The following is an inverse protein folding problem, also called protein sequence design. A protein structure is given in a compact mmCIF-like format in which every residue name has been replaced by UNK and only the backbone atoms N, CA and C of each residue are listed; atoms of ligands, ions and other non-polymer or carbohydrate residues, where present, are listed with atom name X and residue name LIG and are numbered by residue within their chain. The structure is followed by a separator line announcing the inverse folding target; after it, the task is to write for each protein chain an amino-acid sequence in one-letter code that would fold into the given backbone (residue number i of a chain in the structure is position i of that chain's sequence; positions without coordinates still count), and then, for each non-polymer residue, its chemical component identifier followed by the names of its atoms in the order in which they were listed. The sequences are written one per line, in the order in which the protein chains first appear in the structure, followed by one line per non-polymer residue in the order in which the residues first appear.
data_IF_855906601299
#
_entry.id   IF_855906601299
#
_cell.length_a   1.000
_cell.length_b   1.000
_cell.length_c   1.000
_cell.angle_alpha   90.00
_cell.angle_beta   90.00
_cell.angle_gamma   90.00
#
_symmetry.space_group_name_H-M   'P 1'
#
loop_
_entity.id
_entity.type
_entity.pdbx_description
1 polymer ?
#
# COMPACT_ATOMS: atom_id res chain seq x y z
N UNK A 1 -6.72 -7.45 19.24
CA UNK A 1 -6.34 -6.63 18.15
C UNK A 1 -7.24 -5.86 17.79
N UNK A 2 -6.67 -4.71 17.80
CA UNK A 2 -7.52 -3.01 17.08
C UNK A 2 -7.49 -3.38 15.64
N UNK A 3 -8.73 -3.36 15.12
CA UNK A 3 -9.78 -2.84 13.96
C UNK A 3 -8.42 -2.26 13.09
N UNK A 4 -7.81 -2.28 11.88
CA UNK A 4 -7.43 -0.97 10.99
C UNK A 4 -8.81 -0.03 10.92
N UNK A 5 -8.51 1.18 11.21
CA UNK A 5 -9.78 2.14 10.66
C UNK A 5 -8.74 2.90 9.95
N UNK A 6 -9.14 3.79 8.60
CA UNK A 6 -9.09 4.85 8.29
C UNK A 6 -8.59 5.86 9.27
N UNK A 7 -7.23 6.68 9.02
CA UNK A 7 -6.89 8.08 9.66
C UNK A 7 -7.07 8.88 9.21
N UNK A 8 -8.11 8.88 8.02
CA UNK A 8 -8.11 10.22 7.32
C UNK A 8 -9.51 10.11 6.52
N UNK A 9 -9.89 10.87 5.62
CA UNK A 9 -10.80 11.48 4.79
C UNK A 9 -11.78 10.34 4.17
N UNK A 10 -11.41 9.00 4.35
CA UNK A 10 -12.75 8.14 3.66
C UNK A 10 -13.70 8.37 4.49
N UNK A 11 -14.79 7.84 3.43
CA UNK A 11 -16.19 8.34 4.18
C UNK A 11 -17.44 7.48 4.37
N UNK A 12 -16.55 5.97 3.13
CA UNK A 12 -17.21 4.81 3.15
C UNK A 12 -16.23 3.82 3.13
N UNK A 13 -15.69 3.92 4.14
CA UNK A 13 -14.82 2.70 4.47
C UNK A 13 -15.01 1.42 4.02
N UNK A 14 -16.25 0.79 3.99
CA UNK A 14 -16.62 0.06 3.41
C UNK A 14 -16.97 -0.42 2.35
N UNK A 15 -16.75 0.59 1.52
CA UNK A 15 -17.24 0.15 0.16
C UNK A 15 -16.53 0.12 -0.90
N UNK A 16 -15.18 0.19 -0.78
CA UNK A 16 -13.91 -0.73 -1.39
C UNK A 16 -12.92 -0.97 -0.42
N UNK A 17 -12.75 -2.55 -0.16
CA UNK A 17 -11.42 -2.54 0.88
C UNK A 17 -10.84 -3.83 0.15
N UNK A 18 -9.35 -3.41 -0.07
CA UNK A 18 -8.54 -4.91 -0.60
C UNK A 18 -7.58 -5.39 0.24
N UNK A 19 -7.38 -6.55 0.70
CA UNK A 19 -6.40 -7.26 1.16
C UNK A 19 -5.76 -8.10 0.68
N UNK A 20 -4.16 -7.99 0.15
CA UNK A 20 -3.37 -8.56 -0.18
C UNK A 20 -2.40 -9.15 0.43
N UNK A 21 -2.12 -10.11 0.58
CA UNK A 21 -0.83 -11.09 1.54
C UNK A 21 -0.27 -11.34 0.60
N UNK A 22 1.12 -12.00 1.43
CA UNK A 22 1.89 -12.90 0.67
C UNK A 22 2.74 -13.61 2.07
N UNK A 23 2.98 -14.98 1.66
CA UNK A 23 3.96 -15.59 2.69
C UNK A 23 5.59 -15.67 1.96
N UNK A 24 6.24 -14.89 3.06
CA UNK A 24 7.44 -14.68 2.45
C UNK A 24 8.42 -15.54 3.18
N UNK A 25 9.24 -16.32 2.55
CA UNK A 25 10.29 -17.62 3.21
C UNK A 25 11.53 -16.30 3.82
N UNK A 26 11.33 -15.66 4.79
CA UNK A 26 12.28 -14.31 5.14
C UNK A 26 11.76 -14.43 6.35
N UNK A 27 13.05 -13.72 7.54
CA UNK A 27 12.42 -13.43 8.58
C UNK A 27 11.65 -12.17 8.49
N UNK A 28 10.61 -11.25 9.74
CA UNK A 28 9.60 -10.55 9.22
C UNK A 28 10.54 -8.88 9.37
N UNK A 29 12.04 -9.08 9.89
CA UNK A 29 12.76 -7.59 9.71
C UNK A 29 13.45 -7.63 8.26
N UNK A 30 13.41 -8.54 7.46
CA UNK A 30 13.77 -8.58 6.23
C UNK A 30 12.80 -8.11 5.61
N UNK A 31 12.12 -8.51 5.52
CA UNK A 31 10.49 -8.18 4.73
C UNK A 31 10.67 -6.88 4.72
N UNK A 32 10.27 -6.51 6.31
CA UNK A 32 9.89 -5.03 6.51
C UNK A 32 10.81 -4.31 5.62
N UNK A 33 11.91 -4.51 5.80
CA UNK A 33 13.07 -3.73 5.17
C UNK A 33 12.58 -3.08 3.84
N UNK A 34 11.93 -4.10 2.98
CA UNK A 34 11.46 -4.07 1.93
C UNK A 34 9.79 -3.20 2.03
N UNK A 35 9.17 -3.95 2.52
CA UNK A 35 8.00 -3.51 2.56
C UNK A 35 7.80 -2.59 3.09
N UNK A 36 8.51 -2.06 4.27
CA UNK A 36 8.23 -1.18 5.18
C UNK A 36 8.95 0.67 4.72
N UNK A 37 10.08 0.03 3.70
CA UNK A 37 10.73 1.34 2.79
C UNK A 37 9.55 2.14 2.51
N UNK A 38 9.22 3.14 2.98
CA UNK A 38 8.04 3.90 1.53
C UNK A 38 8.62 4.48 0.53
N UNK A 39 9.68 5.13 0.67
CA UNK A 39 10.82 5.49 -0.96
C UNK A 39 10.86 4.82 -1.77
N UNK A 40 10.48 2.89 -1.55
CA UNK A 40 11.52 2.23 -2.08
C UNK A 40 10.78 0.87 -2.95
N UNK A 41 8.60 1.62 -2.89
CA UNK A 41 8.13 1.06 -3.30
C UNK A 41 8.15 0.51 -5.22
N UNK A 42 9.12 1.00 -5.68
CA UNK A 42 9.50 0.68 -7.26
C UNK A 42 10.22 -0.16 -6.93
N UNK A 43 10.58 -0.88 -6.12
CA UNK A 43 11.34 -2.35 -5.97
C UNK A 43 10.74 -3.65 -6.28
N UNK A 44 9.16 -3.36 -6.01
CA UNK A 44 8.17 -4.68 -6.21
C UNK A 44 6.98 -3.98 -6.80
N UNK A 45 6.94 -2.77 -7.68
CA UNK A 45 5.62 -2.48 -8.18
C UNK A 45 6.48 -1.30 -9.32
N UNK A 46 6.94 -2.47 -10.69
CA UNK A 46 8.11 -2.45 -12.20
C UNK A 46 7.11 -1.59 -12.75
N UNK A 47 5.92 -1.25 -12.54
CA UNK A 47 5.05 0.19 -13.43
C UNK A 47 5.60 1.85 -12.53
N UNK A 48 6.11 1.45 -11.80
CA UNK A 48 6.81 3.09 -11.09
C UNK A 48 8.01 3.01 -12.03
N UNK A 49 8.25 4.37 -12.31
CA UNK A 49 9.24 5.19 -13.15
C UNK A 49 10.67 5.12 -11.88
N UNK A 50 9.95 6.16 -10.75
CA UNK A 50 10.86 6.79 -9.67
C UNK A 50 10.10 7.12 -8.50
N UNK A 51 10.45 7.56 -7.11
CA UNK A 51 9.87 8.18 -6.42
C UNK A 51 10.60 9.25 -6.12
N UNK A 52 9.45 10.10 -5.57
CA UNK A 52 10.46 11.48 -4.91
C UNK A 52 10.11 11.94 -3.68
N UNK A 53 10.94 11.90 -2.27
CA UNK A 53 10.41 12.07 -0.91
C UNK A 53 10.14 13.68 -0.88
N UNK A 54 9.63 14.00 -0.04
CA UNK A 54 9.65 15.83 0.77
C UNK A 54 9.24 15.30 2.18
N UNK A 55 10.36 15.56 2.62
CA UNK A 55 9.98 15.18 4.33
C UNK A 55 10.96 14.22 5.03
N UNK A 56 10.96 13.51 5.89
CA UNK A 56 11.44 12.24 6.72
C UNK A 56 10.38 12.04 8.10
N UNK A 57 9.82 10.94 7.50
CA UNK A 57 9.13 10.44 9.04
C UNK A 57 7.66 10.36 8.56
N UNK A 58 6.46 10.21 9.29
CA UNK A 58 5.44 10.66 9.38
C UNK A 58 4.82 12.16 9.20
N UNK A 59 4.44 12.27 8.55
CA UNK A 59 3.66 13.23 7.34
C UNK A 59 5.04 13.88 6.22
N UNK A 60 6.02 12.89 5.84
CA UNK A 60 6.50 12.79 4.91
C UNK A 60 5.48 12.94 3.55
N UNK A 61 5.91 13.23 2.35
CA UNK A 61 5.33 12.98 1.15
C UNK A 61 5.96 12.19 0.55
N UNK A 62 5.41 11.42 -0.08
CA UNK A 62 6.36 10.31 -1.52
C UNK A 62 5.22 10.75 -2.89
N UNK A 63 5.83 10.82 -3.58
CA UNK A 63 5.19 11.09 -5.08
C UNK A 63 5.93 10.37 -5.85
N UNK A 64 5.16 8.91 -6.32
CA UNK A 64 5.37 7.71 -7.17
C UNK A 64 5.07 8.52 -8.72
N UNK A 65 6.12 8.67 -9.65
CA UNK A 65 6.15 8.66 -10.89
C UNK A 65 5.92 7.48 -11.75
N UNK A 66 4.82 6.97 -12.10
CA UNK A 66 4.68 6.23 -12.80
C UNK A 66 4.62 6.13 -14.82
N UNK A 67 5.71 5.13 -15.15
CA UNK A 67 6.15 5.06 -16.37
C UNK A 67 5.04 5.68 -17.63
N UNK A 68 3.95 5.56 -17.31
CA UNK A 68 2.67 6.02 -18.29
C UNK A 68 2.60 7.31 -17.92
N UNK A 69 3.16 8.34 -16.88
CA UNK A 69 3.12 9.35 -17.36
C UNK A 69 2.14 9.49 -15.71
N UNK A 70 1.30 8.96 -15.49
CA UNK A 70 0.77 8.80 -14.16
C UNK A 70 1.65 9.33 -12.88
N UNK A 71 0.64 10.36 -11.74
CA UNK A 71 1.24 10.91 -10.42
C UNK A 71 0.23 10.20 -9.28
N UNK A 72 0.91 9.49 -8.59
CA UNK A 72 0.25 9.53 -7.20
C UNK A 72 1.04 9.80 -6.10
N UNK A 73 0.30 11.07 -5.41
CA UNK A 73 1.27 11.57 -4.07
C UNK A 73 0.19 11.21 -3.20
N UNK A 74 1.27 10.31 -1.76
CA UNK A 74 0.72 9.97 -0.79
C UNK A 74 1.50 10.99 0.33
N UNK A 75 1.06 10.96 1.64
CA UNK A 75 1.46 11.44 3.06
C UNK A 75 1.17 9.68 3.73
N UNK A 76 2.65 9.76 4.52
CA UNK A 76 2.45 8.57 5.57
C UNK A 76 2.05 9.31 6.88
N UNK A 77 1.41 8.19 6.84
CA UNK A 77 0.26 9.18 8.65
C UNK A 77 1.07 8.37 10.21
N UNK A 78 1.33 7.34 9.60
CA UNK A 78 1.73 6.63 10.86
C UNK A 78 3.00 5.30 10.80
N UNK A 79 3.68 5.03 11.35
CA UNK A 79 4.88 3.97 11.40
C UNK A 79 5.22 3.68 12.61
N UNK A 80 5.25 2.27 13.02
CA UNK A 80 5.67 1.84 13.61
C UNK A 80 6.65 0.66 13.70
N UNK A 81 7.82 0.70 13.63
CA UNK A 81 9.44 -0.13 13.41
C UNK A 81 9.06 -1.20 14.42
N UNK A 82 8.42 -1.56 15.50
CA UNK A 82 8.53 -2.80 16.66
C UNK A 82 7.21 -3.60 15.63
N UNK A 83 6.07 -2.96 15.69
CA UNK A 83 4.90 -3.21 15.17
C UNK A 83 4.92 -3.83 14.04
N UNK A 84 6.02 -3.47 13.04
CA UNK A 84 6.31 -4.10 11.47
C UNK A 84 4.99 -3.35 10.65
N UNK A 85 4.67 -2.02 11.50
CA UNK A 85 3.15 -1.43 10.59
C UNK A 85 3.36 -0.10 10.11
N UNK A 86 2.59 0.37 9.14
CA UNK A 86 3.01 1.98 8.79
C UNK A 86 1.20 2.24 8.25
N UNK A 87 0.75 3.40 8.03
CA UNK A 87 -0.06 3.82 6.95
C UNK A 87 -0.36 4.97 6.25
N UNK A 88 -0.97 5.11 5.31
CA UNK A 88 -0.57 6.18 4.57
C UNK A 88 -1.89 6.87 3.91
N UNK A 89 -2.12 7.87 3.38
CA UNK A 89 -3.32 8.33 2.41
C UNK A 89 -2.37 8.88 1.25
N UNK A 90 -3.44 8.73 -0.14
CA UNK A 90 -3.34 9.07 -1.03
C UNK A 90 -4.12 10.85 -1.11
N UNK A 91 -3.21 11.49 -0.92
CA UNK A 91 -3.68 13.47 -1.33
C UNK A 91 -3.66 13.82 -2.91
N UNK A 92 -3.30 13.37 -3.74
CA UNK A 92 -3.50 13.63 -5.29
C UNK A 92 -3.04 12.44 -6.01
N UNK A 93 -3.45 12.24 -7.30
CA UNK A 93 -3.51 11.26 -7.84
C UNK A 93 -4.01 11.70 -9.13
N UNK A 94 -3.57 10.77 -10.29
CA UNK A 94 -3.71 11.13 -11.99
C UNK A 94 -4.82 9.89 -12.25
N UNK A 95 -5.29 8.97 -11.26
CA UNK A 95 -5.90 7.72 -11.38
C UNK A 95 -7.07 7.70 -11.52
N UNK A 96 -7.67 8.71 -11.48
CA UNK A 96 -9.39 8.80 -11.42
C UNK A 96 -9.64 8.04 -9.85
N UNK A 97 -8.94 7.79 -8.81
CA UNK A 97 -9.35 7.52 -7.34
C UNK A 97 -9.94 8.59 -6.62
N UNK A 98 -10.58 8.33 -5.55
CA UNK A 98 -10.76 9.60 -4.62
C UNK A 98 -10.05 9.26 -3.54
N UNK A 99 -10.67 9.22 -2.90
CA UNK A 99 -10.14 8.99 -1.13
C UNK A 99 -9.32 7.75 -1.01
N UNK A 100 -8.19 7.82 -0.54
CA UNK A 100 -7.12 6.51 -0.53
C UNK A 100 -6.74 6.49 0.83
N UNK A 101 -7.03 5.73 1.36
CA UNK A 101 -6.21 4.86 2.63
C UNK A 101 -5.57 3.61 2.71
N UNK A 102 -4.58 3.20 3.11
CA UNK A 102 -3.58 1.90 2.63
C UNK A 102 -2.49 2.06 4.17
N UNK A 103 -2.25 0.36 4.59
CA UNK A 103 -1.61 -0.43 5.45
C UNK A 103 -0.76 -1.11 4.89
N UNK A 104 0.34 -1.48 5.42
CA UNK A 104 1.43 -2.23 5.11
C UNK A 104 1.72 -2.68 6.62
N UNK A 105 1.45 -4.14 6.93
CA UNK A 105 2.41 -4.30 7.86
C UNK A 105 3.10 -6.43 7.42
N UNK A 106 4.07 -6.24 8.61
CA UNK A 106 5.02 -7.55 8.34
C UNK A 106 4.03 -8.46 10.27
N UNK A 107 3.99 -9.73 9.60
CA UNK A 107 3.55 -10.62 11.06
C UNK A 107 4.60 -11.69 10.71
N UNK A 108 5.35 -12.14 11.60
CA UNK A 108 6.40 -13.59 11.90
C UNK A 108 5.45 -14.67 12.17
N UNK A 109 5.05 -15.56 10.91
CA UNK A 109 4.76 -16.50 11.32
C UNK A 109 5.51 -17.97 12.35
N UNK A 110 6.73 -18.21 11.99
CA UNK A 110 7.98 -19.02 12.54
C UNK A 110 9.07 -18.48 12.20
N UNK A 111 10.21 -19.40 12.19
CA UNK A 111 11.82 -18.83 11.94
C UNK A 111 12.05 -19.09 10.22
N UNK A 112 12.15 -17.88 9.86
CA UNK A 112 12.48 -17.73 8.84
C UNK A 112 11.08 -17.55 8.03
N UNK A 113 10.09 -17.37 8.53
CA UNK A 113 8.66 -17.03 7.76
C UNK A 113 7.95 -16.26 7.97
N UNK A 114 7.67 -15.11 7.21
CA UNK A 114 6.76 -13.94 7.41
C UNK A 114 5.28 -14.02 6.62
N UNK A 115 4.77 -12.93 6.69
CA UNK A 115 3.64 -12.64 6.08
C UNK A 115 3.63 -11.20 5.97
N UNK A 116 3.89 -10.94 5.05
CA UNK A 116 3.13 -9.16 4.60
C UNK A 116 1.92 -9.05 4.01
N UNK A 117 1.47 -8.20 4.34
CA UNK A 117 -0.12 -7.61 4.44
C UNK A 117 -0.28 -6.02 3.89
N UNK A 118 -1.24 -6.14 2.81
CA UNK A 118 -1.63 -4.63 2.57
C UNK A 118 -3.09 -4.48 2.29
N UNK A 119 -2.87 -3.59 2.77
CA UNK A 119 -4.81 -2.85 3.32
C UNK A 119 -4.88 -1.88 2.53
N UNK A 120 -5.69 -2.27 1.09
CA UNK A 120 -6.11 -0.24 0.89
C UNK A 120 -7.83 -0.51 1.24
N UNK A 121 -8.10 0.69 1.57
CA UNK A 121 -9.27 1.32 1.67
C UNK A 121 -9.43 2.23 0.68
N UNK A 122 -10.77 2.16 -0.51
CA UNK A 122 -10.26 3.38 -1.49
C UNK A 122 -12.20 3.56 -1.66
N UNK A 123 -11.82 4.77 -2.40
CA UNK A 123 -13.68 5.05 -3.12
C UNK A 123 -12.82 5.94 -4.26
N UNK A 124 -13.94 4.77 -5.48
CA UNK A 124 -14.03 6.28 -6.64
C UNK A 124 -13.98 7.71 -6.66
N UNK A 125 -13.52 8.33 -7.36
CA UNK A 125 -13.57 9.79 -7.98
C UNK A 125 -14.55 10.12 -8.58
N UNK A 126 -15.44 9.19 -9.49
CA UNK A 126 -16.59 9.22 -9.55
C UNK A 126 -17.15 7.64 -9.92
N UNK A 127 -18.89 7.87 -9.90
CA UNK A 127 -18.99 6.57 -10.14
C UNK A 127 -20.06 6.12 -8.94
N UNK A 128 -21.18 5.24 -9.11
CA UNK A 128 -21.88 4.46 -8.01
C UNK A 128 -21.33 2.90 -7.98
N UNK A 129 -22.71 2.55 -7.44
CA UNK A 129 -22.63 1.06 -7.04
C UNK A 129 -22.07 0.26 -8.34
N UNK A 130 -22.62 0.35 -9.32
CA UNK A 130 -22.19 -0.30 -11.06
C UNK A 130 -21.38 -0.32 -11.18
N UNK A 131 -20.08 0.68 -10.97
CA UNK A 131 -18.35 0.87 -11.01
C UNK A 131 -17.64 0.43 -9.92
N UNK A 132 -18.19 0.18 -8.72
CA UNK A 132 -17.48 -0.65 -7.59
C UNK A 132 -16.83 -1.77 -7.89
N UNK A 133 -17.49 -2.62 -8.46
CA UNK A 133 -16.88 -3.86 -8.47
C UNK A 133 -16.03 -3.64 -9.17
N UNK A 134 -15.65 -3.27 -10.58
CA UNK A 134 -14.42 -3.11 -11.62
C UNK A 134 -13.22 -2.22 -11.01
N UNK A 135 -13.83 -1.39 -10.63
CA UNK A 135 -12.62 -0.39 -9.34
C UNK A 135 -11.97 -1.48 -8.59
N UNK A 136 -13.21 -2.38 -7.72
CA UNK A 136 -12.10 -2.93 -6.62
C UNK A 136 -11.33 -3.93 -7.48
N UNK A 137 -11.97 -4.67 -8.39
CA UNK A 137 -11.25 -5.34 -9.46
C UNK A 137 -9.81 -5.07 -9.61
N UNK A 138 -9.66 -3.75 -10.30
CA UNK A 138 -8.33 -2.84 -10.75
C UNK A 138 -7.44 -2.94 -9.56
N UNK A 139 -7.83 -2.57 -8.54
CA UNK A 139 -7.25 -2.21 -6.89
C UNK A 139 -6.47 -3.35 -6.34
N UNK A 140 -7.63 -4.46 -6.41
CA UNK A 140 -7.15 -6.00 -6.07
C UNK A 140 -5.71 -6.53 -6.93
N UNK A 141 -6.36 -6.57 -8.22
CA UNK A 141 -4.84 -6.89 -9.41
C UNK A 141 -3.66 -6.16 -9.16
N UNK A 142 -4.02 -5.08 -8.84
CA UNK A 142 -2.44 -4.42 -8.66
C UNK A 142 -1.87 -4.71 -7.34
N UNK A 143 -2.11 -4.86 -5.99
CA UNK A 143 -2.23 -5.18 -5.21
C UNK A 143 -1.38 -6.30 -4.90
N UNK A 144 -2.02 -7.53 -5.52
CA UNK A 144 -1.57 -9.12 -5.53
C UNK A 144 -0.14 -8.97 -6.59
N UNK A 145 -0.17 -8.47 -7.35
CA UNK A 145 0.94 -8.16 -8.33
C UNK A 145 1.78 -7.80 -7.18
N UNK A 146 1.75 -6.75 -6.85
CA UNK A 146 2.60 -6.43 -6.30
C UNK A 146 3.62 -7.01 -5.25
N UNK A 147 2.40 -7.67 -4.51
CA UNK A 147 2.78 -8.79 -3.25
C UNK A 147 3.29 -9.91 -3.97
N UNK A 148 3.09 -10.22 -4.88
CA UNK A 148 3.57 -11.36 -5.24
C UNK A 148 5.32 -10.83 -6.26
N UNK A 149 5.18 -9.92 -6.45
CA UNK A 149 6.68 -9.09 -6.73
C UNK A 149 7.85 -9.13 -5.48
N UNK A 150 7.08 -8.68 -4.41
CA UNK A 150 7.14 -8.58 -3.51
C UNK A 150 7.82 -10.02 -2.60
N UNK A 151 7.08 -11.06 -2.92
CA UNK A 151 7.55 -12.93 -2.71
C UNK A 151 8.85 -13.18 -3.49
N UNK A 152 8.87 -12.32 -5.06
CA UNK A 152 10.00 -13.33 -6.00
C UNK A 152 10.90 -12.60 -5.14
N UNK A 153 10.95 -11.21 -4.58
CA UNK A 153 12.52 -10.50 -3.86
C UNK A 153 13.17 -11.83 -3.03
N UNK A 154 12.24 -12.29 -2.18
CA UNK A 154 13.14 -13.50 -1.34
C UNK A 154 13.30 -15.19 -2.10
N UNK A 155 12.97 -15.40 -2.96
CA UNK A 155 12.99 -16.94 -3.67
C UNK A 155 14.08 -16.87 -4.55
#
# INVERSE_FOLDING_TARGET
MSTLHPDTLIKNPQGCQVVSSVEVPADAGQVWAVVGNFAGFDRFIPALSHIEMTGEGVSSLRKKFFKDGNLVVEQLNSRDDEALSMTWTTIYNTLGVGNLWAAMSVDSLDAGRSRATWTIIAEPAQGGAETLSGFKDFVQGFADDAMNNVLKLFM
#
